data_IF_664698113367
#
_entry.id   IF_664698113367
#
_cell.length_a   1.000
_cell.length_b   1.000
_cell.length_c   1.000
_cell.angle_alpha   90.00
_cell.angle_beta   90.00
_cell.angle_gamma   90.00
#
_symmetry.space_group_name_H-M   'P 1'
#
loop_
_entity.id
_entity.type
_entity.pdbx_description
1 polymer ?
#
# COMPACT_ATOMS: atom_id res chain seq x y z
N UNK A 1 0.21 -17.41 13.81
CA UNK A 1 -0.11 -16.22 12.80
C UNK A 1 -0.13 -16.95 11.10
N UNK A 2 -0.65 -16.27 10.32
CA UNK A 2 -0.82 -16.90 9.31
C UNK A 2 0.43 -16.60 8.15
N UNK A 3 0.57 -17.77 7.09
CA UNK A 3 1.96 -17.30 6.61
C UNK A 3 2.22 -16.27 5.30
N UNK A 4 1.38 -15.78 5.30
CA UNK A 4 1.13 -14.51 4.14
C UNK A 4 1.04 -12.88 5.25
N UNK A 5 1.20 -12.74 6.74
CA UNK A 5 1.28 -12.06 7.23
C UNK A 5 2.71 -11.83 7.78
N UNK A 6 2.96 -10.63 7.66
CA UNK A 6 4.37 -10.10 8.18
C UNK A 6 4.41 -9.31 8.93
N UNK A 7 5.10 -9.89 10.55
CA UNK A 7 5.59 -9.14 11.29
C UNK A 7 6.55 -7.77 11.47
N UNK A 8 5.08 -7.28 12.58
CA UNK A 8 5.98 -5.75 12.26
C UNK A 8 7.36 -5.84 12.30
N UNK A 9 7.98 -6.35 12.89
CA UNK A 9 9.37 -6.27 13.16
C UNK A 9 10.57 -6.82 11.64
N UNK A 10 9.48 -7.58 11.00
CA UNK A 10 10.42 -8.07 9.99
C UNK A 10 9.65 -7.44 8.52
N UNK A 11 8.95 -6.14 8.37
CA UNK A 11 8.63 -5.80 7.39
C UNK A 11 10.02 -5.26 6.65
N UNK A 12 10.13 -5.00 5.22
CA UNK A 12 10.98 -4.82 4.47
C UNK A 12 11.16 -2.83 5.02
N UNK A 13 12.33 -2.33 4.96
CA UNK A 13 12.79 -1.18 4.94
C UNK A 13 11.93 0.06 3.69
N UNK A 14 11.48 1.16 4.14
CA UNK A 14 10.76 2.05 2.38
C UNK A 14 12.19 1.96 1.94
N UNK A 15 11.77 1.90 0.50
CA UNK A 15 13.10 1.60 -0.35
C UNK A 15 13.62 2.86 -1.21
N UNK A 16 14.43 2.92 -1.92
CA UNK A 16 14.92 3.68 -2.47
C UNK A 16 13.77 5.06 -3.14
N UNK A 17 14.02 6.28 -3.27
CA UNK A 17 13.02 7.11 -3.67
C UNK A 17 12.64 6.81 -5.22
N UNK A 18 14.08 6.14 -6.52
CA UNK A 18 13.59 5.68 -7.15
C UNK A 18 12.78 4.19 -7.41
N UNK A 19 13.01 3.37 -6.08
CA UNK A 19 12.25 2.05 -6.38
C UNK A 19 10.92 2.29 -5.91
N UNK A 20 10.91 3.48 -4.49
CA UNK A 20 8.90 4.14 -4.27
C UNK A 20 8.56 4.67 -5.55
N UNK A 21 8.76 5.24 -5.92
CA UNK A 21 8.30 5.99 -7.28
C UNK A 21 7.94 5.03 -8.45
N UNK A 22 9.13 4.06 -8.96
CA UNK A 22 8.27 2.95 -9.51
C UNK A 22 7.21 1.91 -9.31
N UNK A 23 6.90 1.89 -8.12
CA UNK A 23 5.99 0.82 -7.34
C UNK A 23 4.66 1.87 -7.94
N UNK A 24 4.96 3.48 -7.15
CA UNK A 24 3.63 3.82 -7.12
C UNK A 24 3.35 5.08 -8.76
N UNK A 25 4.10 4.27 -9.48
CA UNK A 25 3.57 4.59 -10.63
C UNK A 25 2.86 4.18 -11.35
N UNK A 26 2.44 3.02 -11.10
CA UNK A 26 1.35 2.30 -11.68
C UNK A 26 0.22 2.36 -11.44
N UNK A 27 -1.29 3.02 -12.28
CA UNK A 27 -2.24 3.31 -11.71
C UNK A 27 -3.03 2.68 -10.94
N UNK A 28 -3.22 1.28 -11.29
CA UNK A 28 -3.08 0.35 -10.07
C UNK A 28 -3.23 0.26 -8.62
N UNK A 29 -1.73 0.20 -9.19
CA UNK A 29 -1.05 0.57 -7.44
C UNK A 29 -1.40 1.94 -6.81
N UNK A 30 -1.11 2.55 -7.42
CA UNK A 30 -1.38 4.13 -7.00
C UNK A 30 -2.76 4.16 -6.42
N UNK A 31 -3.79 3.51 -7.26
CA UNK A 31 -5.30 3.46 -6.93
C UNK A 31 -5.43 2.83 -5.63
N UNK A 32 -4.86 1.70 -5.45
CA UNK A 32 -4.52 0.75 -3.97
C UNK A 32 -4.55 1.74 -2.92
N UNK A 33 -3.01 2.33 -3.25
CA UNK A 33 -2.51 3.35 -2.18
C UNK A 33 -3.76 4.41 -2.09
N UNK A 34 -4.05 5.11 -2.42
CA UNK A 34 -5.24 6.10 -2.63
C UNK A 34 -6.29 5.58 -1.89
N UNK A 35 -6.94 4.21 -2.06
CA UNK A 35 -7.63 3.78 -1.24
C UNK A 35 -7.53 3.41 0.69
N UNK A 36 -6.12 3.00 0.77
CA UNK A 36 -5.60 2.98 2.02
C UNK A 36 -5.94 4.49 2.45
N UNK A 37 -5.28 5.35 1.98
CA UNK A 37 -4.78 6.45 2.36
C UNK A 37 -6.55 7.04 2.88
N UNK A 38 -7.55 6.80 2.05
CA UNK A 38 -8.80 7.58 2.57
C UNK A 38 -9.52 6.79 3.89
N UNK A 39 -8.68 5.86 4.33
CA UNK A 39 -9.44 5.18 5.46
C UNK A 39 -8.87 5.17 6.57
N UNK A 40 -9.78 5.94 7.72
CA UNK A 40 -9.45 6.45 8.44
C UNK A 40 -8.26 6.05 9.18
N UNK A 41 -8.06 4.57 9.89
CA UNK A 41 -6.96 3.74 10.22
C UNK A 41 -6.32 3.54 8.83
N UNK A 42 -6.26 3.15 7.87
CA UNK A 42 -5.75 3.06 6.70
C UNK A 42 -5.00 1.95 6.30
N UNK A 43 -6.55 0.98 6.90
CA UNK A 43 -6.42 -0.58 6.52
C UNK A 43 -7.55 -1.24 5.52
N UNK A 44 -7.79 -1.88 5.18
CA UNK A 44 -8.73 -2.59 3.78
C UNK A 44 -8.42 -4.07 3.48
N UNK A 45 -9.33 -4.75 3.46
CA UNK A 45 -9.84 -6.05 3.29
C UNK A 45 -8.81 -5.88 1.67
N UNK A 46 -8.64 -7.08 1.30
CA UNK A 46 -7.65 -7.36 -0.02
C UNK A 46 -8.66 -7.28 -0.85
N UNK A 47 -9.97 -7.91 -0.80
CA UNK A 47 -10.90 -7.85 -1.53
C UNK A 47 -11.46 -6.04 -2.34
N UNK A 48 -11.45 -5.27 -1.22
CA UNK A 48 -12.34 -4.06 -1.57
C UNK A 48 -10.74 -3.46 -2.37
N UNK A 49 -9.57 -4.28 -2.37
CA UNK A 49 -8.74 -2.99 -3.13
C UNK A 49 -8.17 -3.58 -4.17
N UNK A 50 -8.65 -4.43 -5.07
CA UNK A 50 -8.80 -5.02 -6.50
C UNK A 50 -9.99 -5.29 -7.09
N UNK A 51 -11.19 -4.55 -6.59
CA UNK A 51 -12.29 -4.52 -7.75
C UNK A 51 -11.71 -4.39 -9.16
N UNK A 52 -12.52 -4.90 -10.09
CA UNK A 52 -12.41 -5.68 -11.20
C UNK A 52 -11.38 -6.03 -11.53
N UNK A 53 -10.02 -6.54 -10.98
CA UNK A 53 -8.64 -7.20 -11.55
C UNK A 53 -9.00 -8.52 -11.14
N UNK A 54 -8.27 -9.67 -11.59
CA UNK A 54 -8.19 -10.97 -11.02
C UNK A 54 -7.48 -11.03 -9.93
N UNK A 55 -7.39 -12.51 -9.23
CA UNK A 55 -6.75 -12.45 -8.17
C UNK A 55 -5.54 -12.47 -8.11
N UNK A 56 -4.76 -13.16 -9.13
CA UNK A 56 -2.92 -13.15 -9.38
C UNK A 56 -2.39 -11.87 -9.89
N UNK A 57 -3.34 -11.12 -10.56
CA UNK A 57 -3.10 -9.56 -10.90
C UNK A 57 -2.96 -8.71 -9.57
N UNK A 58 -3.88 -9.23 -8.74
CA UNK A 58 -3.61 -7.88 -7.78
C UNK A 58 -2.59 -8.37 -6.54
N UNK A 59 -2.30 -10.09 -6.77
CA UNK A 59 -1.61 -10.43 -5.71
C UNK A 59 0.19 -9.75 -6.07
N UNK A 60 0.30 -9.54 -7.42
CA UNK A 60 1.89 -8.99 -8.08
C UNK A 60 1.58 -7.68 -7.69
N UNK A 61 0.56 -6.84 -7.87
CA UNK A 61 0.60 -5.56 -7.39
C UNK A 61 0.87 -5.17 -6.22
N UNK A 62 0.04 -6.22 -4.77
CA UNK A 62 0.45 -5.94 -3.34
C UNK A 62 2.08 -6.33 -3.15
N UNK A 63 2.73 -7.43 -3.91
CA UNK A 63 3.97 -8.21 -3.89
C UNK A 63 4.76 -6.73 -3.93
N UNK A 64 4.49 -6.19 -4.79
CA UNK A 64 5.73 -4.99 -5.72
C UNK A 64 5.69 -3.63 -4.01
N UNK A 65 4.21 -3.60 -4.06
CA UNK A 65 4.38 -2.44 -2.96
C UNK A 65 4.54 -2.82 -1.18
N UNK A 66 4.41 -4.43 -1.17
CA UNK A 66 5.07 -4.44 0.30
C UNK A 66 6.39 -4.82 0.30
N UNK A 67 7.00 -5.11 -1.29
CA UNK A 67 8.60 -5.16 -1.15
C UNK A 67 8.97 -3.52 -1.52
N UNK A 68 8.34 -2.49 -1.62
CA UNK A 68 9.10 -1.53 -1.74
C UNK A 68 8.67 -0.30 0.08
N UNK A 69 8.03 -1.50 0.57
CA UNK A 69 7.94 -0.80 1.81
C UNK A 69 6.71 -0.26 2.01
N UNK A 70 5.79 -0.03 1.19
CA UNK A 70 4.43 0.87 1.41
C UNK A 70 3.97 -0.14 1.84
N UNK A 71 3.12 -1.32 1.78
CA UNK A 71 2.14 -1.56 2.26
C UNK A 71 2.44 -2.89 3.38
N UNK A 72 1.78 -3.02 4.69
CA UNK A 72 2.04 -3.73 5.77
C UNK A 72 0.67 -5.17 5.54
N UNK A 73 1.00 -6.30 4.89
CA UNK A 73 0.08 -7.47 5.06
C UNK A 73 -0.33 -7.56 6.76
N UNK A 74 -1.65 -7.49 6.81
CA UNK A 74 -2.28 -7.48 8.22
C UNK A 74 -3.63 -8.52 7.86
N UNK A 75 -4.28 -9.14 9.53
CA UNK A 75 -5.63 -9.34 9.15
C UNK A 75 -6.34 -8.10 9.31
N UNK A 76 -7.44 -7.96 8.52
CA UNK A 76 -8.72 -6.68 8.71
C UNK A 76 -9.90 -7.47 8.96
N UNK A 77 -9.93 -7.05 10.70
CA UNK A 77 -11.33 -8.47 11.00
C UNK A 77 -10.54 -9.64 10.75
N UNK A 78 -11.83 -10.66 10.38
CA UNK A 78 -11.45 -11.46 9.95
C UNK A 78 -10.80 -11.95 8.14
N UNK A 79 -10.63 -11.15 7.73
CA UNK A 79 -10.13 -10.85 6.09
C UNK A 79 -8.37 -10.75 6.36
N UNK A 80 -7.84 -11.15 5.21
CA UNK A 80 -6.56 -11.12 4.69
C UNK A 80 -6.39 -9.69 3.91
N UNK A 81 -5.56 -8.56 4.67
CA UNK A 81 -5.70 -7.51 3.82
C UNK A 81 -4.48 -6.91 4.12
N UNK A 82 -4.15 -5.42 4.13
CA UNK A 82 -3.41 -4.36 3.91
C UNK A 82 -3.44 -3.63 4.72
N UNK A 83 -2.55 -2.62 5.42
CA UNK A 83 -2.44 -1.31 5.78
C UNK A 83 -1.68 -0.57 5.55
N UNK A 84 -1.85 0.60 5.17
CA UNK A 84 -0.91 1.41 4.45
C UNK A 84 0.30 2.00 5.94
N UNK A 85 1.71 2.40 5.37
CA UNK A 85 2.60 2.24 6.64
C UNK A 85 3.23 3.98 6.24
N UNK A 86 2.06 4.69 6.61
CA UNK A 86 1.94 6.17 6.67
C UNK A 86 2.90 6.70 7.40
N UNK A 87 3.27 6.41 8.60
CA UNK A 87 4.82 7.00 9.55
C UNK A 87 6.11 6.52 8.77
N UNK A 88 6.24 5.54 8.42
CA UNK A 88 7.55 4.66 7.90
C UNK A 88 7.83 5.64 6.03
N UNK A 89 6.77 5.66 5.72
CA UNK A 89 6.72 6.76 4.41
C UNK A 89 7.14 8.07 4.72
N UNK A 90 6.39 8.43 5.64
CA UNK A 90 6.67 10.26 6.20
C UNK A 90 8.16 10.45 6.60
N UNK A 91 8.95 8.97 7.23
CA UNK A 91 9.89 9.16 8.01
C UNK A 91 10.98 9.29 6.89
N UNK A 92 10.63 8.05 5.07
CA UNK A 92 12.01 8.06 4.62
C UNK A 92 11.52 8.95 3.35
N UNK A 93 10.41 9.47 3.12
CA UNK A 93 10.04 10.76 1.91
C UNK A 93 9.30 11.43 2.59
N UNK A 94 9.40 12.75 3.43
CA UNK A 94 8.52 13.53 4.06
C UNK A 94 7.44 14.13 3.50
N UNK A 95 6.67 14.49 3.27
CA UNK A 95 5.74 15.42 2.92
C UNK A 95 5.00 14.44 1.32
N UNK A 96 5.67 13.32 0.57
CA UNK A 96 5.46 12.75 -0.43
C UNK A 96 4.21 12.10 -0.93
N UNK A 97 3.80 11.41 0.24
CA UNK A 97 2.26 10.76 0.35
C UNK A 97 0.84 11.81 0.40
N UNK A 98 1.20 12.56 0.93
CA UNK A 98 0.07 13.67 0.97
C UNK A 98 -0.17 14.42 -0.23
N UNK A 99 1.36 14.91 -0.73
CA UNK A 99 1.35 15.59 -1.93
C UNK A 99 1.03 14.64 -3.05
N UNK A 100 0.99 13.18 -3.14
CA UNK A 100 0.78 12.49 -4.44
C UNK A 100 -0.80 12.51 -4.33
N UNK A 101 -1.22 12.44 -2.78
CA UNK A 101 -3.04 11.81 -2.52
C UNK A 101 -3.58 13.11 -3.11
N UNK A 102 -3.16 14.76 -2.46
CA UNK A 102 -3.30 15.67 -2.75
C UNK A 102 -3.87 16.18 -4.29
N UNK A 103 -2.64 15.55 -5.25
CA UNK A 103 -2.73 15.39 -6.42
C UNK A 103 -3.80 15.13 -7.36
N UNK A 104 -3.86 13.56 -6.66
CA UNK A 104 -4.70 12.57 -7.20
C UNK A 104 -6.40 13.20 -7.48
N UNK A 105 -6.58 13.67 -5.71
CA UNK A 105 -7.90 13.88 -5.32
C UNK A 105 -8.20 15.58 -6.38
N UNK A 106 -6.91 16.61 -6.58
CA UNK A 106 -7.47 17.62 -8.01
C UNK A 106 -7.94 17.16 -9.07
N UNK A 107 -6.96 15.86 -10.01
CA UNK A 107 -7.48 15.32 -11.03
C UNK A 107 -8.79 14.94 -11.03
N UNK A 108 -9.50 14.29 -9.66
CA UNK A 108 -11.00 13.60 -10.27
C UNK A 108 -11.87 15.17 -10.13
#
# INVERSE_FOLDING_TARGET
MPPWEIPSDRLPPVATVQKLLRALADPVRLEMVRRLAADPVGEAPCSSLYEGLNKSTATHHFKILVEAGVLHPVMVGSSRGHRLRRDALQQAAPGLLDALMGALDRQD
#
